data_IF_738984944075
#
_entry.id   IF_738984944075
#
_cell.length_a   1.000
_cell.length_b   1.000
_cell.length_c   1.000
_cell.angle_alpha   90.00
_cell.angle_beta   90.00
_cell.angle_gamma   90.00
#
_symmetry.space_group_name_H-M   'P 1'
#
loop_
_entity.id
_entity.type
_entity.pdbx_description
1 polymer ?
#
# COMPACT_ATOMS: atom_id res chain seq x y z
N UNK A 1 -44.91 17.22 -16.75
CA UNK A 1 -43.26 16.80 -16.55
C UNK A 1 -42.25 17.35 -17.47
N UNK A 2 -41.45 17.88 -17.86
CA UNK A 2 -40.43 18.34 -17.92
C UNK A 2 -39.35 17.34 -17.66
N UNK A 3 -38.86 16.46 -18.80
CA UNK A 3 -37.99 15.13 -19.19
C UNK A 3 -36.57 16.39 -18.70
N UNK A 4 -35.56 15.89 -17.52
CA UNK A 4 -34.73 16.45 -17.76
C UNK A 4 -33.37 16.06 -19.11
N UNK A 5 -32.40 16.58 -19.08
CA UNK A 5 -32.10 16.65 -20.61
C UNK A 5 -31.44 15.15 -20.04
N UNK A 6 -31.18 13.91 -20.55
CA UNK A 6 -30.54 12.73 -20.00
C UNK A 6 -29.03 13.11 -20.64
N UNK A 7 -28.16 13.41 -19.86
CA UNK A 7 -26.85 13.93 -19.59
C UNK A 7 -26.14 12.10 -20.21
N UNK A 8 -26.55 11.92 -21.40
CA UNK A 8 -25.86 11.06 -21.98
C UNK A 8 -24.26 11.01 -21.76
N UNK A 9 -23.71 10.97 -20.53
CA UNK A 9 -22.24 11.12 -20.69
C UNK A 9 -22.03 9.74 -21.51
N UNK A 10 -20.47 9.69 -22.27
CA UNK A 10 -20.43 8.99 -23.17
C UNK A 10 -19.23 8.35 -21.87
N UNK A 11 -19.23 6.94 -20.74
CA UNK A 11 -18.48 6.27 -20.21
C UNK A 11 -17.26 6.11 -20.55
N UNK A 12 -17.23 5.83 -22.19
CA UNK A 12 -15.56 5.55 -22.66
C UNK A 12 -14.96 6.59 -22.87
N UNK A 13 -15.61 7.92 -23.22
CA UNK A 13 -14.89 8.90 -23.47
C UNK A 13 -14.85 9.48 -22.40
N UNK A 14 -15.03 9.81 -20.94
CA UNK A 14 -14.72 9.91 -19.56
C UNK A 14 -13.71 9.12 -19.38
N UNK A 15 -12.87 7.92 -19.55
CA UNK A 15 -11.88 7.21 -19.18
C UNK A 15 -11.24 7.04 -20.07
N UNK A 16 -11.34 7.85 -21.73
CA UNK A 16 -10.21 8.20 -22.67
C UNK A 16 -9.93 6.69 -23.13
N UNK A 17 -11.13 5.94 -23.21
CA UNK A 17 -10.64 5.12 -23.99
C UNK A 17 -11.55 4.23 -25.06
N UNK A 18 -11.63 3.32 -26.15
CA UNK A 18 -12.09 2.67 -26.84
C UNK A 18 -13.34 1.80 -26.20
N UNK A 19 -14.81 1.97 -26.91
CA UNK A 19 -15.49 0.70 -26.66
C UNK A 19 -14.59 -0.79 -26.98
N UNK A 20 -14.30 -0.69 -27.44
CA UNK A 20 -13.08 -2.18 -27.81
C UNK A 20 -12.30 -2.69 -26.91
N UNK A 21 -12.10 -1.37 -26.07
CA UNK A 21 -11.03 -1.58 -25.04
C UNK A 21 -10.99 -2.75 -23.95
N UNK A 22 -10.40 -3.55 -24.00
CA UNK A 22 -10.08 -4.47 -22.72
C UNK A 22 -10.49 -4.22 -21.30
N UNK A 23 -10.81 -4.91 -20.11
CA UNK A 23 -11.23 -4.66 -18.64
C UNK A 23 -9.31 -4.17 -18.18
N UNK A 24 -8.25 -5.15 -18.92
CA UNK A 24 -7.20 -4.45 -18.75
C UNK A 24 -6.71 -2.74 -18.84
N UNK A 25 -6.86 -2.40 -20.03
CA UNK A 25 -7.08 -1.13 -20.62
C UNK A 25 -7.89 -0.09 -19.63
N UNK A 26 -9.04 -0.58 -19.51
CA UNK A 26 -9.93 0.75 -18.66
C UNK A 26 -9.60 0.52 -17.07
N UNK A 27 -9.07 -0.61 -16.88
CA UNK A 27 -8.35 -0.43 -15.54
C UNK A 27 -7.13 0.42 -14.95
N UNK A 28 -6.58 0.48 -16.02
CA UNK A 28 -5.37 1.20 -16.47
C UNK A 28 -5.49 2.80 -16.72
N UNK A 29 -6.76 2.84 -17.21
CA UNK A 29 -6.52 4.16 -17.67
C UNK A 29 -7.67 5.02 -16.39
N UNK A 30 -8.70 4.20 -15.64
CA UNK A 30 -8.92 5.07 -14.26
C UNK A 30 -8.14 4.66 -13.46
N UNK A 31 -7.08 3.86 -13.22
CA UNK A 31 -6.00 4.37 -11.85
C UNK A 31 -5.10 5.64 -12.67
N UNK A 32 -4.80 5.94 -13.74
CA UNK A 32 -4.17 7.05 -14.43
C UNK A 32 -4.85 8.73 -13.76
N UNK A 33 -6.54 8.14 -14.14
CA UNK A 33 -7.28 9.52 -14.04
C UNK A 33 -7.64 9.56 -12.45
N UNK A 34 -7.88 8.73 -11.86
CA UNK A 34 -8.02 8.72 -10.24
C UNK A 34 -7.11 9.16 -9.66
N UNK A 35 -5.32 8.79 -9.99
CA UNK A 35 -4.60 9.52 -9.22
C UNK A 35 -4.08 10.89 -9.60
N UNK A 36 -4.50 11.28 -10.63
CA UNK A 36 -4.52 12.68 -11.32
C UNK A 36 -5.25 13.83 -10.98
N UNK A 37 -6.61 12.93 -10.55
CA UNK A 37 -7.79 14.00 -10.08
C UNK A 37 -8.12 13.38 -8.96
N UNK A 38 -7.07 13.09 -7.86
CA UNK A 38 -7.13 12.49 -6.13
C UNK A 38 -7.94 14.15 -5.36
N UNK A 39 -8.95 13.93 -4.45
CA UNK A 39 -9.18 14.84 -3.53
C UNK A 39 -8.33 15.61 -3.05
N UNK A 40 -7.52 14.07 -2.81
CA UNK A 40 -5.82 14.73 -1.38
C UNK A 40 -5.19 15.77 -2.25
N UNK A 41 -5.32 15.46 -3.93
CA UNK A 41 -3.61 16.39 -4.05
C UNK A 41 -4.39 17.39 -5.04
N UNK A 42 -5.96 17.55 -5.38
CA UNK A 42 -6.46 18.25 -6.08
C UNK A 42 -7.78 18.94 -4.87
N UNK A 43 -7.89 19.93 -4.16
CA UNK A 43 -8.97 20.04 -3.66
C UNK A 43 -10.14 20.83 -4.18
N UNK A 44 -10.16 20.68 -5.41
CA UNK A 44 -11.11 22.05 -6.25
C UNK A 44 -12.29 21.11 -6.41
N UNK A 45 -13.09 21.58 -6.47
CA UNK A 45 -14.72 21.12 -6.76
C UNK A 45 -15.03 20.58 -7.94
N UNK A 46 -14.22 21.33 -8.85
CA UNK A 46 -13.90 20.59 -10.76
C UNK A 46 -13.01 19.12 -10.68
N UNK A 47 -12.26 19.08 -9.74
CA UNK A 47 -11.59 17.92 -9.65
C UNK A 47 -12.39 16.83 -9.02
N UNK A 48 -12.62 17.33 -7.92
CA UNK A 48 -14.10 15.84 -7.29
C UNK A 48 -14.97 15.82 -7.92
N UNK A 49 -16.18 16.69 -9.08
CA UNK A 49 -16.66 16.27 -9.88
C UNK A 49 -16.16 15.51 -11.19
N UNK A 50 -15.13 15.81 -11.30
CA UNK A 50 -14.22 14.54 -12.80
C UNK A 50 -13.61 13.35 -12.32
N UNK A 51 -13.19 13.12 -10.65
CA UNK A 51 -13.43 11.97 -10.14
C UNK A 51 -14.00 10.93 -9.85
N UNK A 52 -15.59 11.96 -9.65
CA UNK A 52 -16.78 11.29 -9.65
C UNK A 52 -17.38 10.30 -10.75
N UNK A 53 -17.40 11.44 -12.14
CA UNK A 53 -17.84 11.28 -13.52
C UNK A 53 -16.60 10.06 -13.72
N UNK A 54 -15.12 9.88 -13.46
CA UNK A 54 -13.99 8.84 -13.68
C UNK A 54 -14.72 7.58 -12.73
N UNK A 55 -15.05 7.49 -11.56
CA UNK A 55 -14.97 6.83 -10.39
C UNK A 55 -16.71 5.90 -11.28
N UNK A 56 -17.39 6.61 -11.52
CA UNK A 56 -18.70 6.53 -12.54
C UNK A 56 -18.58 5.07 -13.56
N UNK A 57 -17.46 6.37 -14.58
CA UNK A 57 -17.20 5.43 -15.85
C UNK A 57 -16.81 4.04 -15.65
N UNK A 58 -15.67 3.72 -14.86
CA UNK A 58 -15.17 2.61 -14.01
C UNK A 58 -16.35 1.42 -13.53
N UNK A 59 -17.17 1.96 -12.45
CA UNK A 59 -18.16 1.11 -12.58
C UNK A 59 -19.13 0.37 -13.26
N UNK A 60 -18.89 1.18 -14.01
CA UNK A 60 -20.13 0.20 -15.24
C UNK A 60 -19.15 -0.22 -16.30
N UNK A 61 -18.29 0.43 -16.51
CA UNK A 61 -17.43 -0.46 -17.78
C UNK A 61 -16.67 -1.38 -17.29
N UNK A 62 -16.44 -1.49 -15.60
CA UNK A 62 -15.33 -3.07 -15.50
C UNK A 62 -16.08 -4.59 -14.76
N UNK A 63 -17.31 -3.98 -14.58
CA UNK A 63 -18.39 -5.14 -14.87
C UNK A 63 -19.01 -5.80 -16.27
N UNK A 64 -18.76 -6.55 -16.66
CA UNK A 64 -19.10 -6.97 -18.49
C UNK A 64 -20.64 -6.97 -17.96
N UNK A 65 -21.15 -7.58 -16.90
CA UNK A 65 -22.85 -7.51 -17.20
C UNK A 65 -23.89 -5.98 -17.41
N UNK A 66 -22.97 -4.89 -16.78
CA UNK A 66 -23.21 -3.87 -16.32
C UNK A 66 -22.74 -3.09 -17.96
N UNK A 67 -21.46 -3.46 -18.46
CA UNK A 67 -21.31 -2.85 -19.80
C UNK A 67 -22.03 -3.41 -21.00
N UNK A 68 -22.52 -4.57 -20.78
CA UNK A 68 -23.31 -5.05 -21.50
C UNK A 68 -24.59 -4.33 -21.70
N UNK A 69 -25.13 -4.32 -20.41
CA UNK A 69 -26.45 -3.21 -20.56
C UNK A 69 -26.55 -1.71 -21.13
N UNK A 70 -25.37 -1.28 -20.31
CA UNK A 70 -24.88 0.28 -21.75
C UNK A 70 -24.96 -0.05 -22.81
N UNK A 71 -24.12 -1.09 -23.16
CA UNK A 71 -23.98 -0.97 -24.56
C UNK A 71 -25.56 -1.40 -25.20
N UNK A 72 -25.99 -1.71 -24.94
CA UNK A 72 -27.45 -2.43 -25.78
C UNK A 72 -28.65 -1.27 -25.47
N UNK A 73 -27.87 0.07 -25.22
CA UNK A 73 -29.08 1.34 -24.97
C UNK A 73 -30.18 1.50 -23.52
N UNK A 74 -29.88 1.57 -22.75
CA UNK A 74 -30.34 1.35 -21.45
C UNK A 74 -29.72 2.78 -21.08
N UNK A 75 -30.08 3.62 -21.86
CA UNK A 75 -29.35 5.08 -20.72
C UNK A 75 -29.08 4.44 -19.25
N UNK A 76 -27.66 4.25 -18.73
CA UNK A 76 -27.49 4.07 -17.54
C UNK A 76 -28.04 5.37 -16.71
N UNK A 77 -29.25 5.23 -16.07
CA UNK A 77 -29.80 5.90 -15.11
C UNK A 77 -28.87 6.42 -13.77
N UNK A 78 -27.68 6.62 -13.91
CA UNK A 78 -26.88 6.89 -12.67
C UNK A 78 -27.85 7.44 -11.69
N UNK A 79 -27.81 6.60 -10.50
CA UNK A 79 -29.24 6.60 -9.66
C UNK A 79 -27.78 7.03 -8.31
N UNK A 80 -28.41 8.65 -7.93
CA UNK A 80 -27.29 8.90 -6.59
C UNK A 80 -26.92 8.18 -5.86
N UNK A 81 -28.03 7.32 -5.72
CA UNK A 81 -27.79 6.40 -4.53
C UNK A 81 -26.91 5.08 -4.74
N UNK A 82 -26.61 4.68 -5.86
CA UNK A 82 -25.74 3.48 -6.89
C UNK A 82 -24.24 3.72 -6.33
N UNK A 83 -23.99 5.62 -6.97
CA UNK A 83 -22.61 6.46 -6.49
C UNK A 83 -22.47 6.19 -5.03
N UNK A 84 -23.58 7.07 -4.61
CA UNK A 84 -22.72 7.27 -2.93
C UNK A 84 -22.76 5.59 -2.36
N UNK A 85 -23.42 4.69 -2.68
CA UNK A 85 -23.16 2.88 -1.62
C UNK A 85 -21.60 2.58 -2.54
N UNK A 86 -21.35 3.02 -3.52
CA UNK A 86 -20.00 2.49 -3.90
C UNK A 86 -18.95 3.28 -3.73
N UNK A 87 -18.96 4.59 -3.56
CA UNK A 87 -18.24 5.47 -3.10
C UNK A 87 -17.64 4.95 -2.01
N UNK A 88 -18.98 4.23 -1.06
CA UNK A 88 -18.51 4.15 0.29
C UNK A 88 -17.85 2.54 0.56
N UNK A 89 -18.62 1.96 -0.54
CA UNK A 89 -17.85 0.62 -0.23
C UNK A 89 -16.52 0.57 -0.52
N UNK A 90 -15.80 1.23 -1.47
CA UNK A 90 -14.60 1.41 -2.00
C UNK A 90 -13.76 2.46 -0.74
N UNK A 91 -14.61 3.50 -0.11
CA UNK A 91 -14.12 3.88 1.46
C UNK A 91 -13.50 3.26 2.35
N UNK A 92 -14.55 1.92 2.53
CA UNK A 92 -14.93 1.14 3.35
C UNK A 92 -13.71 0.09 3.00
N UNK A 93 -13.11 -0.12 1.95
CA UNK A 93 -12.07 -1.62 1.34
C UNK A 93 -10.96 -0.51 1.23
N UNK A 94 -10.50 0.58 1.13
CA UNK A 94 -9.59 1.48 1.05
C UNK A 94 -9.23 1.29 2.80
N UNK A 95 -10.21 1.71 3.77
CA UNK A 95 -9.85 1.92 4.99
C UNK A 95 -9.47 0.59 5.63
N UNK A 96 -10.28 -0.33 5.54
CA UNK A 96 -9.63 -1.81 5.57
C UNK A 96 -8.15 -2.10 4.94
N UNK A 97 -7.84 -2.12 4.29
CA UNK A 97 -6.70 -1.75 3.71
C UNK A 97 -5.44 -0.89 4.33
N UNK A 98 -5.71 -0.11 4.03
CA UNK A 98 -4.87 1.05 5.24
C UNK A 98 -5.04 0.87 6.82
N UNK A 99 -5.63 -0.15 7.40
CA UNK A 99 -5.68 -0.39 8.97
C UNK A 99 -4.89 -1.94 8.50
N UNK A 100 -5.11 -3.23 8.16
CA UNK A 100 -4.29 -3.89 7.94
C UNK A 100 -2.66 -3.81 7.24
N UNK A 101 -2.74 -2.90 6.50
CA UNK A 101 -0.99 -2.22 6.49
C UNK A 101 -0.51 -1.53 7.63
N UNK A 102 -0.87 -0.82 8.44
CA UNK A 102 -0.37 -0.21 9.38
C UNK A 102 -0.72 -1.23 10.57
N UNK A 103 -1.32 -2.18 11.31
CA UNK A 103 -1.28 -3.39 11.95
C UNK A 103 0.11 -4.37 11.61
N UNK A 104 0.09 -4.66 9.76
CA UNK A 104 1.05 -5.56 9.73
C UNK A 104 2.62 -4.88 10.07
N UNK A 105 2.79 -3.50 9.30
CA UNK A 105 3.71 -2.31 9.80
C UNK A 105 4.20 -2.56 11.77
N UNK A 106 3.02 -2.92 12.45
CA UNK A 106 3.24 -2.88 14.06
C UNK A 106 3.72 -4.02 13.93
N UNK A 107 3.44 -5.14 13.86
CA UNK A 107 3.71 -6.96 13.95
C UNK A 107 5.40 -6.93 13.41
N UNK A 108 5.69 -6.32 12.08
CA UNK A 108 7.16 -6.18 11.94
C UNK A 108 7.84 -5.49 13.04
N UNK A 109 7.56 -4.07 13.29
CA UNK A 109 7.86 -3.10 14.32
C UNK A 109 8.54 -4.40 15.53
N UNK A 110 7.06 -5.08 16.28
CA UNK A 110 7.15 -5.38 17.05
C UNK A 110 8.07 -6.92 17.53
N UNK A 111 8.12 -7.31 16.19
CA UNK A 111 8.82 -8.55 16.25
C UNK A 111 10.54 -8.25 16.03
N UNK A 112 10.37 -6.72 15.61
CA UNK A 112 11.93 -6.07 15.60
C UNK A 112 12.77 -5.81 17.07
N UNK A 113 11.42 -5.39 17.65
CA UNK A 113 11.96 -4.78 18.98
C UNK A 113 11.96 -6.10 19.75
N UNK A 114 11.27 -7.05 19.92
CA UNK A 114 11.63 -8.34 20.67
C UNK A 114 12.70 -8.93 20.28
N UNK A 115 13.30 -9.16 19.30
CA UNK A 115 15.04 -9.52 18.45
C UNK A 115 16.25 -8.70 19.44
N UNK A 116 15.85 -7.51 18.88
CA UNK A 116 16.60 -6.46 19.92
C UNK A 116 16.89 -6.37 21.17
N UNK A 117 15.75 -6.18 22.06
CA UNK A 117 15.71 -6.62 23.29
C UNK A 117 16.03 -8.42 24.41
N UNK A 118 15.81 -8.93 23.05
CA UNK A 118 16.22 -10.49 23.68
C UNK A 118 18.08 -10.52 23.48
N UNK A 119 18.67 -9.57 22.61
CA UNK A 119 19.46 -9.51 21.95
C UNK A 119 20.54 -8.55 23.24
N UNK A 120 19.79 -7.44 23.56
CA UNK A 120 20.26 -6.48 24.70
C UNK A 120 20.17 -7.16 26.01
N UNK A 121 19.20 -8.61 26.35
CA UNK A 121 19.39 -8.99 27.49
C UNK A 121 20.03 -10.29 27.81
N UNK A 122 19.97 -10.82 26.60
CA UNK A 122 21.11 -11.93 26.58
C UNK A 122 22.76 -11.35 26.53
N UNK A 123 23.05 -10.35 26.41
CA UNK A 123 24.52 -9.31 26.40
C UNK A 123 24.36 -8.97 28.29
N UNK A 124 23.07 -8.29 28.06
CA UNK A 124 23.31 -8.27 29.89
C UNK A 124 23.53 -9.20 30.67
N UNK A 125 22.83 -10.55 30.79
CA UNK A 125 23.34 -12.01 31.65
C UNK A 125 24.92 -12.35 30.74
N UNK A 126 25.10 -12.36 30.01
CA UNK A 126 26.44 -12.81 29.45
C UNK A 126 27.78 -12.08 29.97
N UNK A 127 27.55 -10.16 29.94
CA UNK A 127 28.40 -9.43 30.85
C UNK A 127 28.30 -9.19 32.39
N UNK A 128 26.94 -9.46 32.72
CA UNK A 128 26.46 -9.37 34.77
C UNK A 128 27.33 -10.12 35.07
N UNK A 129 28.52 -10.99 35.31
CA UNK A 129 29.62 -11.88 35.39
C UNK A 129 30.68 -11.18 34.92
N UNK A 130 31.21 -9.94 36.22
CA UNK A 130 32.56 -9.43 35.63
C UNK A 130 32.97 -8.18 35.07
N UNK A 131 32.84 -7.23 35.68
CA UNK A 131 33.79 -5.82 34.69
C UNK A 131 33.10 -5.14 33.86
N UNK A 132 32.16 -5.21 33.38
CA UNK A 132 31.99 -4.48 31.83
C UNK A 132 31.96 -2.74 31.91
N UNK A 133 32.33 -2.10 33.02
CA UNK A 133 33.14 -0.81 32.34
C UNK A 133 34.89 -1.11 32.02
N UNK A 134 35.61 -2.25 32.12
CA UNK A 134 36.93 -2.70 32.36
C UNK A 134 36.81 -2.95 30.47
N UNK A 135 36.07 -3.73 30.16
CA UNK A 135 36.25 -4.27 28.87
C UNK A 135 36.01 -3.35 27.79
N UNK A 136 35.36 -2.23 27.71
CA UNK A 136 35.29 -1.01 26.59
C UNK A 136 36.35 -0.14 26.35
N UNK A 137 36.80 -0.22 27.36
CA UNK A 137 38.60 0.30 27.18
C UNK A 137 39.45 -0.11 26.27
N UNK A 138 39.38 -1.81 26.22
CA UNK A 138 40.65 -2.37 25.22
C UNK A 138 39.95 -3.16 24.89
N UNK A 139 39.26 -3.21 23.97
CA UNK A 139 38.64 -4.91 22.53
C UNK A 139 37.60 -4.29 22.12
N UNK A 140 36.87 -3.03 22.12
CA UNK A 140 35.44 -3.01 21.57
C UNK A 140 35.51 -3.21 20.08
N UNK A 141 36.46 -3.32 19.21
CA UNK A 141 35.83 -3.22 17.67
C UNK A 141 35.82 -4.93 17.14
N UNK A 142 37.18 -5.71 18.04
CA UNK A 142 37.55 -6.83 18.11
C UNK A 142 36.49 -7.84 18.03
N UNK A 143 35.61 -8.06 19.42
CA UNK A 143 34.98 -8.65 20.23
C UNK A 143 33.33 -8.47 19.23
N UNK A 144 33.59 -7.14 18.91
CA UNK A 144 31.86 -7.21 18.22
C UNK A 144 32.04 -7.88 16.88
N UNK A 145 32.93 -8.17 16.22
CA UNK A 145 33.04 -8.19 14.99
C UNK A 145 32.77 -9.56 15.03
N UNK A 146 33.03 -10.51 16.07
CA UNK A 146 32.97 -11.63 16.11
C UNK A 146 32.26 -12.36 16.49
N UNK A 147 31.31 -12.05 17.08
CA UNK A 147 30.01 -11.92 17.83
C UNK A 147 29.16 -11.66 16.61
N UNK A 148 29.36 -10.68 15.87
CA UNK A 148 28.19 -10.45 14.46
C UNK A 148 28.26 -11.44 13.85
N UNK A 149 29.53 -12.16 13.57
CA UNK A 149 29.88 -13.10 12.48
C UNK A 149 29.22 -13.99 12.73
N UNK A 150 29.01 -14.61 14.51
CA UNK A 150 28.49 -15.73 15.16
C UNK A 150 26.73 -15.59 14.94
N UNK A 151 26.14 -14.62 14.78
CA UNK A 151 24.85 -14.54 14.87
C UNK A 151 24.40 -14.69 13.61
N UNK A 152 24.91 -13.96 12.71
CA UNK A 152 24.32 -14.00 11.36
C UNK A 152 24.50 -15.62 11.15
N UNK A 153 25.46 -16.30 11.10
CA UNK A 153 25.56 -18.01 11.12
C UNK A 153 24.06 -18.75 11.68
N UNK A 154 23.47 -17.83 12.91
CA UNK A 154 22.61 -19.06 13.10
C UNK A 154 21.45 -18.56 12.51
N UNK A 155 21.16 -17.81 11.59
CA UNK A 155 20.52 -17.35 10.66
C UNK A 155 19.62 -18.31 10.03
N UNK A 156 18.55 -18.57 9.46
CA UNK A 156 18.34 -19.40 8.07
C UNK A 156 19.04 -19.24 6.92
N UNK A 157 19.79 -19.65 6.15
CA UNK A 157 20.20 -19.25 4.74
C UNK A 157 19.34 -18.49 3.72
N UNK A 158 18.67 -18.51 4.47
CA UNK A 158 17.38 -17.60 2.74
C UNK A 158 17.61 -16.16 2.95
N UNK A 159 17.90 -15.98 4.40
CA UNK A 159 17.51 -14.56 5.16
C UNK A 159 19.33 -13.86 6.14
N UNK A 160 20.17 -14.70 5.36
CA UNK A 160 21.78 -14.30 5.75
C UNK A 160 22.13 -13.19 4.72
N UNK A 161 21.82 -12.58 3.44
CA UNK A 161 21.95 -11.67 2.83
C UNK A 161 21.62 -10.73 3.32
N UNK A 162 20.23 -10.78 3.56
CA UNK A 162 19.56 -9.38 4.21
C UNK A 162 19.89 -9.10 5.66
N UNK A 163 20.54 -10.02 6.48
CA UNK A 163 21.10 -9.38 7.51
C UNK A 163 22.26 -9.00 7.64
N UNK A 164 23.54 -9.04 6.39
CA UNK A 164 24.48 -8.87 6.56
C UNK A 164 24.64 -7.41 5.74
N UNK A 165 23.20 -7.15 4.62
CA UNK A 165 22.86 -6.09 4.00
C UNK A 165 22.68 -5.14 4.80
N UNK A 166 21.64 -5.17 5.62
CA UNK A 166 21.27 -4.07 6.60
C UNK A 166 22.53 -4.39 7.79
N UNK A 167 22.98 -4.96 7.96
CA UNK A 167 24.44 -4.69 9.35
C UNK A 167 25.57 -3.66 8.23
N UNK A 168 25.72 -4.23 7.20
CA UNK A 168 26.76 -2.88 6.07
C UNK A 168 26.05 -1.70 6.20
N UNK A 169 24.96 -1.78 5.94
CA UNK A 169 24.16 -0.18 5.86
C UNK A 169 24.12 0.80 7.39
N UNK A 170 24.17 -0.21 8.34
CA UNK A 170 24.97 0.30 9.96
C UNK A 170 26.32 1.00 9.90
N UNK A 171 26.91 0.49 9.09
CA UNK A 171 28.29 0.39 8.94
C UNK A 171 29.39 -0.68 9.34
N UNK A 172 29.12 -1.63 10.02
CA UNK A 172 29.58 -2.69 10.20
C UNK A 172 29.97 -3.69 8.87
N UNK A 173 30.91 -3.42 8.32
CA UNK A 173 31.66 -4.34 7.31
C UNK A 173 32.41 -5.06 7.81
N UNK A 174 31.96 -6.78 7.11
CA UNK A 174 32.81 -7.77 7.94
C UNK A 174 33.33 -8.53 6.60
#
# INVERSE_FOLDING_TARGET
MRRQPEKNLDLYSILGVNKESSLEEIKKAYRKLALKYHPDKNPDESAVQKFHDISLAYQVLSDPEKRRQYDLGGGFNVNENDTNEFSQQQNQIIQELLKAVAEWKKKKRYIALTIILSIFYGFYYLFAGRGFIAGLIQGGSIGLHYAIKDIVKQIPESHQSDATDFLNEMGFSF
#
